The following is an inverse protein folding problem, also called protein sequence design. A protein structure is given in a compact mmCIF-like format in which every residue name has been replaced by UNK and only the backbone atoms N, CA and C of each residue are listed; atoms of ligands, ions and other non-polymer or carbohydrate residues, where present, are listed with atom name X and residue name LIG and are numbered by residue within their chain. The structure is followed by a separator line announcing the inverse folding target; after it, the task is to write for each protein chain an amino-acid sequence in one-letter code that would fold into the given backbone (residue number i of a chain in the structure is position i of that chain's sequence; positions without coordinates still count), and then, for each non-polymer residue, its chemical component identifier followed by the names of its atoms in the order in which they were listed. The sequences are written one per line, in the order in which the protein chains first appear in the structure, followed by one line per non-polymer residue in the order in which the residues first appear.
data_IF_485735236944
#
_entry.id   IF_485735236944
#
_cell.length_a   1.000
_cell.length_b   1.000
_cell.length_c   1.000
_cell.angle_alpha   90.00
_cell.angle_beta   90.00
_cell.angle_gamma   90.00
#
_symmetry.space_group_name_H-M   'P 1'
#
loop_
_entity.id
_entity.type
_entity.pdbx_description
1 polymer ?
#
# COMPACT_ATOMS: atom_id res chain seq x y z
N UNK A 1 -51.03 4.29 7.85
CA UNK A 1 -49.81 4.77 8.86
C UNK A 1 -48.66 4.17 9.06
N UNK A 2 -47.33 4.50 8.57
CA UNK A 2 -45.97 4.37 7.72
C UNK A 2 -45.64 4.52 9.56
N UNK A 3 -45.42 3.61 10.63
CA UNK A 3 -44.43 4.31 12.01
C UNK A 3 -43.03 4.27 11.49
N UNK A 4 -42.79 5.74 11.29
CA UNK A 4 -41.30 6.35 11.58
C UNK A 4 -40.66 5.73 12.58
N UNK A 5 -40.09 4.89 12.35
CA UNK A 5 -39.06 4.49 13.18
C UNK A 5 -37.93 5.29 13.42
N UNK A 6 -37.74 6.14 14.87
CA UNK A 6 -37.28 7.08 15.02
C UNK A 6 -35.79 6.18 15.19
N UNK A 7 -34.59 6.71 14.26
CA UNK A 7 -33.79 5.96 13.96
C UNK A 7 -32.55 6.68 15.40
N UNK A 8 -32.61 5.99 16.54
CA UNK A 8 -31.61 6.60 17.76
C UNK A 8 -30.18 6.50 16.98
N UNK A 9 -29.09 7.55 16.73
CA UNK A 9 -27.86 7.13 16.10
C UNK A 9 -27.36 6.30 17.39
N UNK A 10 -26.69 5.74 17.07
CA UNK A 10 -25.74 4.71 18.11
C UNK A 10 -24.46 5.36 18.45
N UNK A 11 -23.89 5.32 19.68
CA UNK A 11 -22.35 5.75 20.09
C UNK A 11 -21.57 6.18 19.38
N UNK A 12 -21.27 5.09 18.46
CA UNK A 12 -19.99 5.53 17.25
C UNK A 12 -20.64 6.50 16.24
N UNK A 13 -21.80 6.85 15.79
CA UNK A 13 -23.03 7.64 14.89
C UNK A 13 -22.35 9.20 15.37
N UNK A 14 -23.03 8.93 17.02
CA UNK A 14 -22.75 10.44 17.39
C UNK A 14 -21.17 11.06 17.68
N UNK A 15 -20.30 10.62 17.89
CA UNK A 15 -18.73 10.76 17.61
C UNK A 15 -18.58 10.67 16.58
N UNK A 16 -18.32 10.24 15.00
CA UNK A 16 -18.47 10.09 14.17
C UNK A 16 -18.72 11.32 13.17
N UNK A 17 -20.25 11.29 13.41
CA UNK A 17 -21.25 12.15 12.56
C UNK A 17 -21.10 11.80 11.70
N UNK A 18 -20.61 12.95 10.44
CA UNK A 18 -21.00 12.97 9.08
C UNK A 18 -19.98 11.81 8.50
N UNK A 19 -18.87 11.15 9.60
CA UNK A 19 -17.39 10.33 9.27
C UNK A 19 -17.83 8.76 9.65
N UNK A 20 -19.14 8.57 9.80
CA UNK A 20 -19.85 7.27 10.74
C UNK A 20 -19.98 6.58 9.19
N UNK A 21 -20.72 7.12 7.59
CA UNK A 21 -20.35 6.59 6.59
C UNK A 21 -19.19 6.07 6.20
N UNK A 22 -18.18 6.35 6.20
CA UNK A 22 -16.20 5.73 6.22
C UNK A 22 -15.89 4.33 6.77
N UNK A 23 -16.49 4.79 8.45
CA UNK A 23 -16.78 2.98 9.14
C UNK A 23 -17.79 2.75 8.52
N UNK A 24 -18.46 2.70 8.66
CA UNK A 24 -19.68 1.73 7.55
C UNK A 24 -19.37 0.70 6.76
N UNK A 25 -18.38 1.93 5.69
CA UNK A 25 -17.98 0.95 4.44
C UNK A 25 -16.80 0.44 4.91
N UNK A 26 -15.77 0.54 5.96
CA UNK A 26 -14.34 -0.22 6.34
C UNK A 26 -15.35 -1.10 6.83
N UNK A 27 -15.99 -1.16 7.19
CA UNK A 27 -16.78 -2.50 8.22
C UNK A 27 -17.35 -3.26 7.28
N UNK A 28 -18.01 -2.92 5.85
CA UNK A 28 -18.82 -3.50 5.39
C UNK A 28 -17.83 -4.92 4.72
N UNK A 29 -16.67 -3.98 4.27
CA UNK A 29 -15.71 -4.25 3.57
C UNK A 29 -14.43 -5.45 4.35
N UNK A 30 -14.54 -5.14 5.18
CA UNK A 30 -14.22 -6.08 6.10
C UNK A 30 -14.74 -7.73 6.45
N UNK A 31 -15.70 -7.18 6.51
CA UNK A 31 -16.69 -8.67 6.80
C UNK A 31 -16.72 -9.32 5.31
N UNK A 32 -16.80 -8.65 4.30
CA UNK A 32 -16.53 -9.43 2.87
C UNK A 32 -15.64 -9.61 2.16
N UNK A 33 -14.40 -9.43 3.18
CA UNK A 33 -13.07 -10.14 3.07
C UNK A 33 -12.92 -11.24 3.52
N UNK A 34 -13.57 -11.64 4.63
CA UNK A 34 -14.17 -13.08 5.44
C UNK A 34 -14.10 -14.13 4.20
N UNK A 35 -15.40 -13.21 3.07
CA UNK A 35 -15.78 -14.62 2.22
C UNK A 35 -15.05 -15.07 1.37
N UNK A 36 -13.63 -14.91 1.14
CA UNK A 36 -12.86 -15.34 0.71
C UNK A 36 -11.19 -16.09 1.05
N UNK A 37 -11.67 -16.82 2.25
CA UNK A 37 -10.71 -17.47 3.28
C UNK A 37 -9.79 -18.29 2.58
N UNK A 38 -10.66 -19.13 1.35
CA UNK A 38 -9.44 -20.07 0.95
C UNK A 38 -8.45 -19.49 0.20
N UNK A 39 -8.94 -18.99 -0.77
CA UNK A 39 -8.12 -17.97 -1.49
C UNK A 39 -6.98 -17.34 -0.84
N UNK A 40 -7.42 -16.73 0.56
CA UNK A 40 -6.46 -15.73 1.18
C UNK A 40 -5.23 -16.73 1.56
N UNK A 41 -5.90 -18.11 2.12
CA UNK A 41 -4.66 -19.02 3.23
C UNK A 41 -4.50 -19.56 2.04
N UNK A 42 -4.05 -19.91 0.70
CA UNK A 42 -3.41 -20.27 -0.66
C UNK A 42 -2.52 -19.36 -0.66
N UNK A 43 -2.88 -18.16 -0.91
CA UNK A 43 -2.22 -17.18 -1.45
C UNK A 43 -1.16 -16.16 -0.26
N UNK A 44 -1.45 -16.48 0.98
CA UNK A 44 -0.27 -16.45 1.96
C UNK A 44 0.77 -17.81 1.62
N UNK A 45 0.25 -18.40 1.78
CA UNK A 45 1.19 -20.00 1.63
C UNK A 45 2.33 -19.49 0.88
N UNK A 46 1.94 -19.48 -0.27
CA UNK A 46 2.44 -19.52 -1.30
C UNK A 46 3.56 -18.23 -1.40
N UNK A 47 2.93 -17.03 -1.06
CA UNK A 47 4.13 -15.29 -0.35
C UNK A 47 4.93 -16.22 0.93
N UNK A 48 4.42 -16.92 1.79
CA UNK A 48 5.76 -17.13 3.04
C UNK A 48 6.57 -17.72 2.03
N UNK A 49 6.31 -19.12 1.38
CA UNK A 49 7.14 -20.01 0.27
C UNK A 49 8.20 -18.55 0.14
N UNK A 50 7.38 -18.29 -0.94
CA UNK A 50 8.73 -17.29 -1.73
C UNK A 50 9.55 -16.23 -0.73
N UNK A 51 8.94 -15.51 0.04
CA UNK A 51 9.81 -14.57 1.01
C UNK A 51 10.78 -15.90 1.93
N UNK A 52 10.42 -16.80 2.45
CA UNK A 52 11.73 -18.22 2.96
C UNK A 52 12.75 -18.33 1.84
N UNK A 53 12.45 -18.39 0.91
CA UNK A 53 13.24 -18.77 -0.51
C UNK A 53 14.34 -17.50 -0.23
N UNK A 54 13.61 -16.54 -0.50
CA UNK A 54 14.26 -15.64 -0.41
C UNK A 54 15.37 -14.87 0.39
N UNK A 55 14.89 -15.18 1.83
CA UNK A 55 16.10 -15.13 3.01
C UNK A 55 16.90 -16.11 2.83
N UNK A 56 16.62 -17.43 2.92
CA UNK A 56 17.49 -18.50 2.90
C UNK A 56 18.62 -18.58 1.76
N UNK A 57 18.40 -17.96 0.75
CA UNK A 57 19.17 -17.39 -0.27
C UNK A 57 20.13 -16.77 0.29
N UNK A 58 19.86 -15.79 0.62
CA UNK A 58 20.58 -14.88 1.50
C UNK A 58 21.27 -15.09 2.38
N UNK A 59 20.70 -15.90 3.27
CA UNK A 59 22.04 -16.85 4.59
C UNK A 59 22.75 -17.49 3.72
N UNK A 60 22.69 -18.27 2.35
CA UNK A 60 23.15 -18.96 2.04
C UNK A 60 25.02 -17.93 1.59
N UNK A 61 24.45 -16.77 1.00
CA UNK A 61 25.57 -15.93 0.77
C UNK A 61 26.48 -15.37 1.75
N UNK A 62 26.32 -15.77 3.40
CA UNK A 62 26.80 -15.07 4.77
C UNK A 62 26.48 -13.65 4.95
N UNK A 63 25.05 -13.38 4.32
CA UNK A 63 24.26 -12.03 4.72
C UNK A 63 24.24 -11.83 6.34
N UNK A 64 24.75 -10.72 6.43
CA UNK A 64 24.63 -10.41 7.99
C UNK A 64 23.43 -10.11 8.62
N UNK A 65 23.25 -10.46 9.76
CA UNK A 65 21.83 -10.10 10.39
C UNK A 65 21.24 -9.13 10.21
N UNK A 66 21.76 -7.90 9.79
CA UNK A 66 21.31 -6.49 9.49
C UNK A 66 20.04 -6.75 8.23
N UNK A 67 20.72 -7.44 7.07
CA UNK A 67 20.38 -7.75 5.86
C UNK A 67 18.74 -8.89 5.94
N UNK A 68 19.59 -9.50 6.98
CA UNK A 68 18.15 -11.05 6.93
C UNK A 68 17.31 -10.34 8.00
N UNK A 69 17.43 -9.10 9.11
CA UNK A 69 16.55 -8.18 9.45
C UNK A 69 15.37 -7.22 8.84
N UNK A 70 16.72 -6.21 7.43
CA UNK A 70 15.80 -5.53 6.42
C UNK A 70 14.88 -6.61 6.03
N UNK A 71 15.00 -7.59 5.16
CA UNK A 71 14.20 -8.54 4.45
C UNK A 71 13.54 -9.66 5.11
N UNK A 72 13.19 -9.85 6.52
CA UNK A 72 11.92 -9.94 7.48
C UNK A 72 11.20 -9.40 7.58
N UNK A 73 11.43 -7.90 8.69
CA UNK A 73 10.71 -6.91 9.32
C UNK A 73 10.10 -5.98 7.65
N UNK A 74 10.83 -5.81 6.86
CA UNK A 74 10.68 -4.78 5.72
C UNK A 74 9.45 -5.72 5.11
N UNK A 75 9.54 -7.10 4.58
CA UNK A 75 8.27 -7.83 4.52
C UNK A 75 7.04 -7.72 4.80
N UNK A 76 6.92 -7.67 6.57
CA UNK A 76 5.73 -7.42 7.29
C UNK A 76 5.18 -5.63 6.93
N UNK A 77 6.19 -5.06 6.76
CA UNK A 77 5.85 -3.27 6.37
C UNK A 77 5.20 -3.48 4.86
N UNK A 78 5.66 -4.08 4.04
CA UNK A 78 5.34 -4.31 2.56
C UNK A 78 4.39 -4.75 2.54
N UNK A 79 3.92 -5.85 3.37
CA UNK A 79 2.34 -6.25 3.36
C UNK A 79 1.48 -5.31 4.12
N UNK A 80 1.58 -4.99 4.94
CA UNK A 80 0.61 -3.55 5.38
C UNK A 80 0.41 -2.45 4.29
N UNK A 81 1.87 -2.34 3.88
CA UNK A 81 1.14 -1.44 2.59
C UNK A 81 0.89 -1.93 1.22
N UNK A 82 0.19 -2.85 0.70
CA UNK A 82 0.11 -4.05 0.03
C UNK A 82 -2.04 -3.85 -0.25
N UNK A 83 -1.73 -3.25 -1.57
CA UNK A 83 -3.14 -2.90 -1.83
C UNK A 83 -3.55 -3.64 -3.60
N UNK A 84 -4.69 -3.54 -4.43
CA UNK A 84 -5.24 -3.65 -5.27
C UNK A 84 -5.70 -2.44 -5.83
N UNK A 85 -5.52 -1.32 -5.98
CA UNK A 85 -6.19 0.27 -6.04
C UNK A 85 -6.10 0.17 -7.13
N UNK A 86 -4.74 -0.02 -7.66
CA UNK A 86 -4.37 0.20 -9.30
C UNK A 86 -5.31 -0.58 -10.19
N UNK A 87 -5.77 -2.03 -10.49
CA UNK A 87 -6.62 -2.87 -10.64
C UNK A 87 -7.92 -2.62 -10.40
N UNK A 88 -8.34 -1.90 -9.09
CA UNK A 88 -9.26 -1.76 -9.17
C UNK A 88 -9.89 -0.50 -9.84
N UNK A 89 -9.30 0.37 -10.16
CA UNK A 89 -9.57 1.72 -10.86
C UNK A 89 -9.44 1.31 -12.45
N UNK A 90 -8.41 0.66 -12.39
CA UNK A 90 -8.27 0.15 -14.18
C UNK A 90 -9.32 -0.46 -14.64
N UNK A 91 -9.67 -1.52 -13.60
CA UNK A 91 -11.25 -2.30 -14.08
C UNK A 91 -12.38 -1.59 -14.11
N UNK A 92 -12.87 -0.56 -13.03
CA UNK A 92 -13.84 0.30 -13.20
C UNK A 92 -13.86 1.01 -14.32
N UNK A 93 -12.78 1.83 -14.79
CA UNK A 93 -12.71 2.44 -16.06
C UNK A 93 -12.90 1.66 -17.14
N UNK A 94 -11.78 0.34 -17.20
CA UNK A 94 -12.25 -0.30 -18.32
C UNK A 94 -13.82 -1.14 -19.33
N UNK A 95 -14.11 -1.10 -17.92
CA UNK A 95 -15.74 -1.42 -18.01
C UNK A 95 -16.35 -0.96 -17.80
N UNK A 96 -16.62 0.92 -17.89
CA UNK A 96 -17.58 1.71 -17.86
C UNK A 96 -18.28 1.73 -16.09
N UNK A 97 -17.55 1.00 -15.27
CA UNK A 97 -18.30 0.97 -13.72
C UNK A 97 -17.80 1.77 -12.73
N UNK A 98 -16.97 2.88 -13.33
CA UNK A 98 -16.63 4.26 -13.07
C UNK A 98 -18.03 5.07 -12.81
N UNK A 99 -18.73 5.42 -13.67
CA UNK A 99 -19.84 6.13 -13.81
C UNK A 99 -20.89 5.88 -12.71
N UNK A 100 -20.98 4.77 -11.97
CA UNK A 100 -21.38 4.77 -10.92
C UNK A 100 -21.24 5.49 -9.44
N UNK A 101 -19.66 5.34 -9.12
CA UNK A 101 -19.30 5.97 -8.17
C UNK A 101 -18.85 7.44 -8.32
N UNK A 102 -18.95 8.15 -9.65
CA UNK A 102 -19.15 9.29 -9.52
C UNK A 102 -20.94 10.25 -9.78
N UNK A 103 -21.89 9.20 -9.82
CA UNK A 103 -22.50 9.57 -9.70
C UNK A 103 -23.20 9.33 -8.05
N UNK A 104 -22.44 9.17 -6.97
CA UNK A 104 -22.40 8.84 -5.39
C UNK A 104 -22.26 10.80 -5.31
N UNK A 105 -23.07 11.33 -3.98
CA UNK A 105 -22.95 12.34 -3.71
C UNK A 105 -21.56 12.50 -2.72
N UNK A 106 -20.52 11.94 -2.65
CA UNK A 106 -19.14 11.59 -2.28
C UNK A 106 -18.27 11.86 -3.41
N UNK A 107 -16.93 11.84 -2.83
CA UNK A 107 -15.74 11.41 -3.62
C UNK A 107 -15.49 10.49 -3.83
N UNK A 108 -15.80 10.23 -5.42
CA UNK A 108 -15.80 8.82 -6.05
C UNK A 108 -13.91 8.23 -5.89
N UNK A 109 -13.30 8.85 -6.02
CA UNK A 109 -11.76 8.19 -5.69
C UNK A 109 -11.71 7.55 -4.33
N UNK A 110 -12.01 8.30 -3.28
CA UNK A 110 -11.93 7.86 -1.89
C UNK A 110 -13.04 6.78 -1.62
N UNK A 111 -14.19 6.81 -2.15
CA UNK A 111 -15.29 5.31 -1.88
C UNK A 111 -13.94 3.91 -2.13
N UNK A 112 -13.55 4.55 -3.32
CA UNK A 112 -13.32 3.12 -3.92
C UNK A 112 -11.74 3.13 -3.13
N UNK A 113 -10.78 4.02 -2.74
CA UNK A 113 -10.07 3.66 -2.22
C UNK A 113 -10.36 3.33 -0.43
N UNK A 114 -10.97 3.76 0.15
CA UNK A 114 -11.68 2.70 1.39
C UNK A 114 -12.42 1.73 1.68
N UNK A 115 -12.83 1.68 0.41
CA UNK A 115 -13.47 0.26 -0.11
C UNK A 115 -11.83 -0.85 -0.24
N UNK A 116 -10.95 -0.54 -0.92
CA UNK A 116 -9.90 -1.43 -1.51
C UNK A 116 -9.14 -1.60 -0.05
N UNK A 117 -8.97 -0.41 0.61
CA UNK A 117 -7.84 -0.61 1.85
C UNK A 117 -8.93 -0.96 2.82
N UNK A 118 -10.25 -1.37 3.22
CA UNK A 118 -11.34 -2.36 4.17
C UNK A 118 -10.65 -3.92 4.09
N UNK A 119 -11.08 -3.95 2.66
CA UNK A 119 -11.11 -5.41 1.81
C UNK A 119 -9.91 -5.61 2.15
N UNK A 120 -8.47 -5.29 1.68
CA UNK A 120 -7.30 -5.81 1.58
C UNK A 120 -6.58 -5.55 3.30
N UNK A 121 -7.17 -4.52 4.30
CA UNK A 121 -6.24 -4.33 5.73
C UNK A 121 -5.97 -5.64 6.34
N UNK A 122 -7.11 -6.20 6.63
CA UNK A 122 -6.97 -7.26 7.50
C UNK A 122 -6.56 -8.68 7.10
N UNK A 123 -6.52 -8.80 5.49
CA UNK A 123 -5.86 -9.86 4.70
C UNK A 123 -4.37 -9.60 4.77
N UNK A 124 -4.07 -8.47 4.60
CA UNK A 124 -2.58 -8.32 4.76
C UNK A 124 -1.85 -8.39 6.17
N UNK A 125 -2.31 -7.85 7.21
CA UNK A 125 -1.67 -7.54 8.59
C UNK A 125 -1.78 -9.14 9.18
N UNK A 126 -3.36 -10.00 8.84
CA UNK A 126 -3.18 -11.38 9.30
C UNK A 126 -1.23 -11.92 8.26
N UNK A 127 -1.57 -12.10 7.39
CA UNK A 127 -0.36 -12.62 6.16
C UNK A 127 1.09 -11.89 6.68
N UNK A 128 1.43 -10.64 7.27
CA UNK A 128 2.16 -9.88 7.88
C UNK A 128 2.78 -10.74 8.81
N UNK A 129 1.76 -10.86 9.78
CA UNK A 129 2.19 -11.83 11.06
C UNK A 129 2.49 -12.93 11.24
N UNK A 130 1.93 -13.69 10.08
CA UNK A 130 1.98 -14.91 9.91
C UNK A 130 3.41 -15.07 9.27
N UNK A 131 3.80 -14.20 8.37
CA UNK A 131 4.75 -13.84 7.50
C UNK A 131 6.25 -13.97 8.73
N UNK A 132 5.83 -12.97 9.59
CA UNK A 132 6.67 -12.64 11.23
C UNK A 132 6.98 -13.33 11.40
N UNK A 133 6.13 -14.28 12.05
CA UNK A 133 6.00 -15.33 13.05
C UNK A 133 7.17 -16.48 12.58
N UNK A 134 6.69 -17.09 10.87
CA UNK A 134 7.55 -18.26 10.45
C UNK A 134 9.16 -17.44 10.47
N UNK A 135 9.52 -16.26 10.05
CA UNK A 135 10.32 -15.31 9.62
C UNK A 135 11.19 -15.75 11.03
N UNK A 136 10.58 -15.16 12.26
CA UNK A 136 11.15 -15.38 13.85
C UNK A 136 11.74 -17.12 13.96
N UNK A 137 10.92 -17.98 13.59
CA UNK A 137 10.83 -19.15 14.10
C UNK A 137 11.89 -19.94 13.58
N UNK A 138 12.59 -19.27 12.03
CA UNK A 138 13.54 -20.26 11.32
C UNK A 138 14.70 -19.42 11.37
N UNK A 139 14.76 -17.72 11.87
CA UNK A 139 15.94 -17.66 11.69
C UNK A 139 16.06 -16.56 12.82
N UNK A 140 15.89 -16.93 14.26
CA UNK A 140 15.24 -16.25 15.27
C UNK A 140 16.61 -15.48 15.89
N UNK A 141 17.80 -16.68 15.08
CA UNK A 141 19.23 -16.02 15.66
C UNK A 141 19.70 -14.80 14.76
N UNK A 142 19.47 -14.35 13.59
CA UNK A 142 19.53 -13.53 12.83
C UNK A 142 18.67 -12.47 12.56
N UNK A 143 17.72 -12.28 13.59
CA UNK A 143 16.63 -11.29 13.62
C UNK A 143 16.75 -10.13 14.77
N UNK A 144 16.97 -9.39 14.38
CA UNK A 144 17.25 -7.87 15.30
C UNK A 144 15.60 -7.66 15.30
N UNK A 145 15.01 -7.54 17.15
CA UNK A 145 13.67 -6.83 17.38
C UNK A 145 14.27 -6.04 17.92
N UNK A 146 13.48 -4.94 17.45
CA UNK A 146 13.99 -3.58 18.23
C UNK A 146 12.42 -2.68 18.55
N UNK A 147 12.91 -1.38 19.85
CA UNK A 147 11.58 -1.06 20.23
C UNK A 147 11.40 0.20 18.94
N UNK A 148 12.17 0.48 18.19
CA UNK A 148 12.53 1.24 17.01
C UNK A 148 10.98 0.84 16.43
N UNK A 149 10.52 -0.14 16.18
CA UNK A 149 9.20 -0.70 15.67
C UNK A 149 8.22 0.82 15.71
N UNK A 150 8.05 1.23 17.22
CA UNK A 150 6.92 2.14 17.07
C UNK A 150 7.72 3.81 16.66
N UNK A 151 8.93 3.51 16.28
CA UNK A 151 8.71 5.10 15.18
C UNK A 151 9.03 4.78 13.64
N UNK A 152 8.59 3.82 13.31
CA UNK A 152 8.31 3.27 11.96
C UNK A 152 6.82 3.41 11.83
N UNK A 153 5.81 3.95 12.86
CA UNK A 153 4.18 4.16 12.82
C UNK A 153 4.56 5.14 12.11
N UNK A 154 4.39 6.50 11.99
CA UNK A 154 4.07 7.62 11.03
C UNK A 154 5.11 7.68 9.79
N UNK A 155 6.12 6.99 9.71
CA UNK A 155 6.88 6.12 8.67
C UNK A 155 5.63 5.22 7.88
N UNK A 156 4.78 4.25 8.18
CA UNK A 156 3.46 3.85 7.81
C UNK A 156 2.62 4.23 7.21
N UNK A 157 2.35 5.51 7.78
CA UNK A 157 1.24 6.32 7.47
C UNK A 157 1.54 7.03 6.61
N UNK A 158 2.74 7.68 6.26
CA UNK A 158 3.61 8.65 5.26
C UNK A 158 3.48 7.28 4.13
N UNK A 159 3.92 6.39 3.81
CA UNK A 159 4.16 5.18 3.13
C UNK A 159 2.74 4.76 1.91
N UNK A 160 1.99 4.38 3.20
CA UNK A 160 0.68 4.51 2.99
C UNK A 160 -0.06 5.13 2.10
N UNK A 161 -0.04 6.64 2.16
CA UNK A 161 -0.65 7.46 1.49
C UNK A 161 0.26 8.04 0.43
N UNK A 162 1.52 7.82 0.31
CA UNK A 162 2.34 7.99 -1.07
C UNK A 162 1.77 6.67 -2.20
N UNK A 163 2.04 5.85 -1.46
CA UNK A 163 1.64 4.19 -2.37
C UNK A 163 0.35 4.08 -2.81
N UNK A 164 -0.76 4.74 -1.92
CA UNK A 164 -2.10 5.20 -2.15
C UNK A 164 -2.25 5.95 -3.54
N UNK A 165 -2.09 7.34 -3.34
CA UNK A 165 -1.86 7.97 -4.67
C UNK A 165 -0.85 7.57 -5.75
N UNK A 166 0.03 6.75 -5.97
CA UNK A 166 0.57 6.14 -6.33
C UNK A 166 0.42 5.01 -7.39
N UNK A 167 -0.71 4.36 -6.52
CA UNK A 167 -1.64 3.33 -7.44
C UNK A 167 -2.59 3.87 -7.94
N UNK A 168 -3.27 5.26 -7.55
CA UNK A 168 -3.94 6.04 -8.13
C UNK A 168 -3.71 6.07 -9.28
N UNK A 169 -2.25 6.41 -9.70
CA UNK A 169 -2.06 6.96 -11.12
C UNK A 169 -2.05 6.31 -11.46
N UNK A 170 -1.37 5.22 -11.66
CA UNK A 170 -1.52 3.42 -12.26
C UNK A 170 -2.71 3.38 -12.73
N UNK A 171 -3.36 3.26 -11.68
CA UNK A 171 -5.01 2.85 -11.96
C UNK A 171 -5.49 3.68 -13.01
N UNK A 172 -4.91 4.61 -13.55
CA UNK A 172 -5.47 6.09 -14.16
C UNK A 172 -4.83 5.70 -15.53
N UNK A 173 -4.24 5.00 -16.00
CA UNK A 173 -3.35 4.47 -17.17
C UNK A 173 -4.73 3.61 -17.64
N UNK A 174 -5.66 3.68 -17.52
CA UNK A 174 -6.58 2.75 -18.43
C UNK A 174 -7.52 3.71 -19.25
N UNK A 175 -7.59 4.99 -18.64
CA UNK A 175 -8.16 6.19 -19.57
C UNK A 175 -7.56 6.11 -20.84
N UNK A 176 -6.16 5.93 -20.77
CA UNK A 176 -5.23 6.28 -22.09
C UNK A 176 -5.31 5.22 -22.49
N UNK A 177 -5.44 3.63 -22.11
CA UNK A 177 -5.54 2.87 -22.66
C UNK A 177 -6.97 1.71 -23.62
N UNK A 178 -6.52 1.16 -25.15
CA UNK A 178 -7.44 1.26 -25.82
C UNK A 178 -8.36 0.17 -25.30
N UNK A 179 -7.66 -0.87 -24.67
CA UNK A 179 -7.99 -2.02 -23.82
C UNK A 179 -7.62 -2.61 -22.35
N UNK A 180 -8.25 -3.23 -21.66
CA UNK A 180 -7.74 -3.73 -20.52
C UNK A 180 -6.57 -4.43 -20.45
N UNK A 181 -6.34 -5.25 -21.43
CA UNK A 181 -4.96 -6.10 -21.49
C UNK A 181 -4.11 -5.06 -21.34
N UNK A 182 -4.17 -4.02 -22.36
CA UNK A 182 -2.79 -3.34 -22.44
C UNK A 182 -2.31 -2.38 -21.18
N UNK A 183 -3.12 -1.98 -20.77
CA UNK A 183 -3.61 -1.19 -19.19
C UNK A 183 -2.98 -1.86 -17.85
N UNK A 184 -3.24 -3.04 -18.16
CA UNK A 184 -2.48 -4.39 -16.87
C UNK A 184 -1.42 -4.84 -17.10
N UNK A 185 -1.34 -4.82 -18.11
CA UNK A 185 0.56 -5.03 -18.86
C UNK A 185 1.59 -4.00 -18.05
N UNK A 186 0.96 -2.42 -18.31
CA UNK A 186 1.55 -1.22 -18.21
C UNK A 186 1.73 -1.16 -16.72
N UNK A 187 0.57 -1.16 -15.88
CA UNK A 187 0.41 -0.69 -14.68
C UNK A 187 1.40 -2.20 -13.74
N UNK A 188 1.29 -3.11 -13.91
CA UNK A 188 2.09 -4.75 -13.49
C UNK A 188 3.57 -4.26 -13.50
N UNK A 189 3.89 -4.02 -14.88
CA UNK A 189 5.71 -3.14 -15.07
C UNK A 189 5.66 -2.06 -14.46
N UNK A 190 5.28 -1.22 -14.29
CA UNK A 190 5.35 -0.17 -13.03
C UNK A 190 5.14 -0.57 -11.91
N UNK A 191 4.61 -1.54 -11.40
CA UNK A 191 4.15 -2.07 -10.14
C UNK A 191 6.21 -2.70 -10.04
N UNK A 192 6.19 -3.84 -10.71
CA UNK A 192 7.65 -4.34 -10.89
C UNK A 192 8.62 -3.44 -10.55
N UNK A 193 8.66 -2.14 -11.00
CA UNK A 193 9.87 -1.72 -11.39
C UNK A 193 9.68 -0.86 -9.96
N UNK A 194 8.54 -0.36 -9.63
CA UNK A 194 8.57 0.42 -8.19
C UNK A 194 8.89 -0.71 -6.79
N UNK A 195 8.45 -2.35 -6.75
CA UNK A 195 8.91 -2.67 -6.02
C UNK A 195 10.43 -2.96 -6.13
N UNK A 196 11.35 -2.71 -7.45
CA UNK A 196 12.56 -2.66 -7.23
C UNK A 196 13.83 -1.33 -6.73
N UNK A 197 12.91 -0.50 -7.41
CA UNK A 197 13.43 1.08 -6.57
C UNK A 197 13.00 1.27 -5.12
N UNK A 198 12.15 0.78 -4.65
CA UNK A 198 11.83 0.56 -3.02
C UNK A 198 12.55 0.00 -2.02
N UNK A 199 13.68 -0.93 -2.92
CA UNK A 199 14.17 -1.84 -2.10
C UNK A 199 13.60 -3.49 -1.26
N UNK A 200 12.62 -3.75 -1.86
CA UNK A 200 11.69 -5.17 -1.53
C UNK A 200 12.45 -5.94 -1.98
N UNK A 201 12.87 -6.02 -3.36
CA UNK A 201 13.81 -6.96 -3.40
C UNK A 201 15.07 -7.62 -3.40
N UNK A 202 15.72 -6.39 -3.38
CA UNK A 202 17.56 -6.26 -2.83
C UNK A 202 17.46 -5.09 -1.89
N UNK A 203 17.89 -5.00 -0.80
CA UNK A 203 18.57 -3.72 -0.16
C UNK A 203 19.02 -2.48 -1.13
N UNK A 204 18.50 -1.65 -1.27
CA UNK A 204 18.78 -0.47 -1.94
C UNK A 204 20.43 -0.09 -1.55
N UNK A 205 21.05 -0.28 -0.17
CA UNK A 205 22.20 0.21 0.37
C UNK A 205 23.16 -0.45 0.32
N UNK A 206 22.57 -1.83 -0.66
CA UNK A 206 24.16 -2.61 -1.50
C UNK A 206 24.35 -2.12 -2.57
N UNK A 207 23.49 -1.49 -3.48
CA UNK A 207 23.79 -0.80 -4.47
C UNK A 207 24.07 0.32 -4.59
N UNK A 208 24.06 1.02 -3.34
CA UNK A 208 23.64 2.74 -3.65
C UNK A 208 24.20 3.27 -1.87
N UNK A 209 25.64 4.36 -2.30
CA UNK A 209 25.51 5.22 -0.80
C UNK A 209 25.52 6.21 -0.84
N UNK A 210 25.32 6.90 0.14
CA UNK A 210 25.35 8.14 0.62
C UNK A 210 23.77 8.84 0.68
N UNK A 211 23.65 9.21 1.69
CA UNK A 211 22.23 10.23 2.02
C UNK A 211 21.55 10.38 1.09
N UNK A 212 22.40 11.80 0.37
CA UNK A 212 21.92 12.15 -0.38
C UNK A 212 21.95 12.11 -1.66
N UNK A 213 22.26 10.47 -2.62
CA UNK A 213 21.94 9.80 -3.28
C UNK A 213 20.68 9.95 -3.81
N UNK A 214 20.59 10.68 -5.06
CA UNK A 214 18.87 10.95 -5.68
C UNK A 214 17.77 9.96 -5.57
N UNK A 215 18.65 8.54 -5.98
CA UNK A 215 17.27 7.47 -5.89
C UNK A 215 17.01 7.50 -4.99
N UNK A 216 17.53 7.43 -3.98
CA UNK A 216 16.85 7.66 -1.96
C UNK A 216 15.80 8.55 -1.85
N UNK A 217 15.71 9.97 -2.57
CA UNK A 217 14.63 10.69 -2.90
C UNK A 217 13.58 10.40 -3.26
N UNK A 218 13.73 9.30 -4.44
CA UNK A 218 12.45 8.83 -5.58
C UNK A 218 11.26 8.50 -4.00
N UNK A 219 10.05 9.03 -4.70
CA UNK A 219 8.86 8.21 -4.23
C UNK A 219 8.50 6.70 -3.78
N UNK A 220 9.49 5.36 -4.70
CA UNK A 220 9.27 4.37 -4.35
C UNK A 220 10.57 4.07 -3.15
N UNK A 221 11.10 4.68 -2.57
CA UNK A 221 12.28 4.63 -1.19
C UNK A 221 11.18 4.78 -0.35
N UNK A 222 10.31 5.53 0.21
CA UNK A 222 9.65 5.51 1.07
C UNK A 222 8.55 4.45 1.23
N UNK A 223 8.14 3.62 0.58
CA UNK A 223 7.49 2.56 0.61
C UNK A 223 8.47 1.42 1.50
N UNK A 224 9.50 1.39 1.45
CA UNK A 224 10.59 0.02 2.05
C UNK A 224 11.57 0.78 2.85
N UNK A 225 12.54 1.42 1.51
CA UNK A 225 13.96 1.89 2.24
C UNK A 225 14.22 2.45 3.24
N UNK A 226 13.74 3.47 3.29
CA UNK A 226 14.11 4.69 4.46
C UNK A 226 13.30 4.01 6.06
N UNK A 227 11.90 4.10 6.00
CA UNK A 227 11.40 3.09 7.10
C UNK A 227 12.56 1.86 7.30
N UNK A 228 13.26 0.65 6.80
CA UNK A 228 13.47 0.05 6.71
C UNK A 228 15.30 0.32 7.72
N UNK A 229 16.15 1.66 6.75
CA UNK A 229 17.16 2.14 7.45
C UNK A 229 16.79 2.78 8.51
N UNK A 230 15.95 3.74 8.94
CA UNK A 230 15.40 3.98 10.11
C UNK A 230 15.62 3.09 11.96
N UNK A 231 14.67 1.70 11.00
CA UNK A 231 14.42 0.53 12.31
C UNK A 231 15.64 0.35 12.37
N UNK A 232 16.52 -0.38 11.27
CA UNK A 232 18.05 -0.92 11.99
C UNK A 232 19.41 0.33 12.35
N UNK A 233 18.48 1.67 12.92
CA UNK A 233 19.36 2.82 13.04
C UNK A 233 20.80 3.42 12.42
N UNK A 234 20.51 3.53 10.98
CA UNK A 234 21.63 3.98 10.13
C UNK A 234 21.40 5.10 9.81
N UNK A 235 20.56 6.01 10.41
CA UNK A 235 19.99 7.36 10.01
C UNK A 235 20.02 8.03 11.92
N UNK A 236 21.00 9.17 11.19
CA UNK A 236 21.03 10.17 12.63
C UNK A 236 19.36 10.98 12.79
N UNK A 237 19.46 11.61 13.59
CA UNK A 237 18.08 11.67 14.27
C UNK A 237 17.80 13.25 13.37
N UNK A 238 18.91 13.54 12.74
CA UNK A 238 18.75 14.91 11.78
C UNK A 238 18.24 14.39 10.29
N UNK A 239 18.60 13.26 9.64
CA UNK A 239 18.24 12.74 8.99
C UNK A 239 16.67 11.93 9.01
N UNK A 240 16.00 11.36 9.58
CA UNK A 240 15.17 10.92 9.99
C UNK A 240 13.81 12.01 9.67
N UNK A 241 14.17 13.13 10.17
CA UNK A 241 13.65 14.07 9.82
C UNK A 241 13.49 14.87 8.66
N UNK A 242 14.33 14.60 7.77
CA UNK A 242 14.63 14.94 6.17
C UNK A 242 13.94 14.29 5.84
N UNK A 243 14.06 12.66 6.29
CA UNK A 243 13.00 11.82 5.18
C UNK A 243 11.36 12.00 5.67
N UNK A 244 11.20 12.29 6.60
CA UNK A 244 9.41 12.69 7.05
C UNK A 244 9.44 14.13 6.35
N UNK A 245 9.80 15.40 6.49
CA UNK A 245 10.16 16.27 5.65
C UNK A 245 9.64 15.81 3.73
N UNK A 246 10.85 14.69 3.00
CA UNK A 246 10.57 14.53 2.21
C UNK A 246 9.16 13.29 1.78
N UNK A 247 8.55 12.63 3.08
CA UNK A 247 7.84 11.82 2.68
C UNK A 247 6.24 12.74 2.49
N UNK A 248 6.21 13.85 3.27
CA UNK A 248 5.51 14.94 3.40
C UNK A 248 5.52 15.99 2.14
N UNK A 249 6.13 16.08 1.26
CA UNK A 249 6.44 16.44 0.27
C UNK A 249 5.93 16.15 -0.93
N UNK A 250 6.65 14.29 -0.86
CA UNK A 250 5.67 13.71 -1.80
C UNK A 250 4.82 13.35 -1.74
N UNK A 251 3.64 13.12 -0.32
CA UNK A 251 2.13 12.64 0.01
C UNK A 251 1.80 14.22 -0.92
N UNK A 252 2.27 15.39 -0.80
CA UNK A 252 1.88 16.79 -1.69
C UNK A 252 1.43 16.80 -3.33
N UNK A 253 2.85 16.39 -3.62
CA UNK A 253 3.04 16.34 -4.90
C UNK A 253 2.29 15.20 -5.65
N UNK A 254 2.06 14.09 -4.94
CA UNK A 254 1.34 12.87 -5.79
C UNK A 254 -0.12 13.25 -5.59
N UNK A 255 -0.87 13.80 -4.41
CA UNK A 255 -2.39 14.38 -4.28
C UNK A 255 -2.60 14.89 -5.35
N UNK A 256 -1.39 15.87 -5.83
CA UNK A 256 -2.21 17.32 -6.42
C UNK A 256 -2.31 16.04 -8.02
N UNK A 257 -1.33 15.48 -8.35
CA UNK A 257 -0.64 14.84 -9.28
C UNK A 257 -1.86 13.85 -9.64
N UNK A 258 -2.26 12.79 -8.85
CA UNK A 258 -3.61 11.98 -8.94
C UNK A 258 -4.59 12.83 -9.17
N UNK A 259 -5.13 13.91 -8.43
CA UNK A 259 -6.09 14.16 -8.83
C UNK A 259 -6.09 15.51 -10.35
N UNK A 260 -4.88 15.72 -10.90
CA UNK A 260 -5.11 16.52 -11.82
C UNK A 260 -5.20 15.61 -13.30
N UNK A 261 -4.51 14.30 -13.00
CA UNK A 261 -4.47 13.12 -13.95
C UNK A 261 -5.72 12.83 -13.63
N UNK A 262 -6.49 12.37 -12.89
CA UNK A 262 -7.84 11.95 -12.85
C UNK A 262 -8.65 12.95 -13.11
N UNK A 263 -8.49 14.48 -13.09
CA UNK A 263 -9.70 15.30 -14.01
C UNK A 263 -9.50 15.38 -15.80
N UNK A 264 -7.79 14.94 -16.13
CA UNK A 264 -8.08 14.94 -17.53
C UNK A 264 -8.59 13.42 -17.91
N UNK A 265 -8.44 12.38 -17.37
CA UNK A 265 -9.41 10.98 -17.62
C UNK A 265 -10.16 11.13 -17.73
N UNK A 266 -11.09 11.65 -16.90
CA UNK A 266 -12.35 11.89 -16.71
C UNK A 266 -13.49 12.55 -18.25
N UNK A 267 -12.50 13.79 -18.33
CA UNK A 267 -12.60 14.41 -20.08
C UNK A 267 -12.67 14.01 -21.23
N UNK A 268 -11.61 12.80 -21.41
CA UNK A 268 -10.87 12.01 -22.03
C UNK A 268 -12.44 10.55 -22.25
N UNK A 269 -12.55 9.90 -21.02
CA UNK A 269 -13.44 9.35 -20.62
C UNK A 269 -14.99 9.68 -21.29
N UNK A 270 -15.53 10.55 -21.21
CA UNK A 270 -16.72 11.47 -21.39
C UNK A 270 -16.77 11.37 -23.09
N UNK A 271 -15.43 11.60 -23.85
CA UNK A 271 -15.47 12.12 -25.23
C UNK A 271 -15.65 10.53 -25.86
N UNK A 272 -15.94 9.59 -25.31
CA UNK A 272 -15.26 8.12 -25.65
C UNK A 272 -16.84 7.22 -25.49
N UNK A 273 -17.79 7.67 -24.37
CA UNK A 273 -18.81 7.50 -24.00
C UNK A 273 -20.07 8.02 -24.56
N UNK A 274 -20.21 9.22 -25.50
CA UNK A 274 -21.48 9.52 -26.40
C UNK A 274 -20.84 9.46 -27.57
#
# INVERSE_FOLDING_TARGET
MIQTAIYKPTFLQKILGRNYKWWYLLKYEFKRSGNHFQTFVLNTSIRAIEFLAIVYIWKINNSTAEIITYLAVGRVFSRLLNSWLDGVIAYLISKGGLTRYLLLPNNSLKVITIGDFGFNFIRQSVSAFFTLILAILIFQNDIILDFRAIILIPFLILALIIKTYYFQLLGFIAFWSKDQGNASTLIDTFRMGSGLFSGEVIPLFILFSGFFNPIFWTPFTFFLHHPMQIYLGKYSNLEIFYVFLGGLAWCIILYFLAKWVFKMGLKRNEAVGL
#
